data_IF_456041943471
#
_entry.id   IF_456041943471
#
_cell.length_a   1.000
_cell.length_b   1.000
_cell.length_c   1.000
_cell.angle_alpha   90.00
_cell.angle_beta   90.00
_cell.angle_gamma   90.00
#
_symmetry.space_group_name_H-M   'P 1'
#
loop_
_entity.id
_entity.type
_entity.pdbx_description
1 polymer ?
#
# COMPACT_ATOMS: atom_id res chain seq x y z
N UNK A 1 -8.55 -50.30 9.62
CA UNK A 1 -8.07 -49.58 9.05
C UNK A 1 -6.61 -48.69 9.46
N UNK A 2 -6.02 -49.05 8.70
CA UNK A 2 -4.59 -48.94 9.50
C UNK A 2 -4.15 -47.08 8.40
N UNK A 3 -4.00 -46.10 8.92
CA UNK A 3 -3.21 -45.00 8.67
C UNK A 3 -2.11 -44.70 9.38
N UNK A 4 -0.92 -45.49 8.11
CA UNK A 4 0.84 -45.40 7.81
C UNK A 4 1.04 -43.94 7.72
N UNK A 5 1.85 -43.66 8.88
CA UNK A 5 2.72 -42.61 9.46
C UNK A 5 3.80 -42.47 8.31
N UNK A 6 3.92 -41.77 7.59
CA UNK A 6 5.56 -41.57 6.96
C UNK A 6 6.24 -40.39 7.59
N UNK A 7 7.37 -41.36 7.78
CA UNK A 7 8.46 -40.18 9.00
C UNK A 7 9.15 -39.82 7.86
N UNK A 8 9.38 -38.61 7.62
CA UNK A 8 10.29 -37.71 6.94
C UNK A 8 11.63 -37.79 7.70
N UNK A 9 12.31 -38.01 6.63
CA UNK A 9 14.50 -38.33 7.01
C UNK A 9 14.79 -36.92 6.75
N UNK A 10 15.18 -36.51 8.61
CA UNK A 10 15.62 -35.29 8.53
C UNK A 10 17.37 -34.98 8.61
N UNK A 11 17.91 -36.20 7.86
CA UNK A 11 19.19 -36.22 7.67
C UNK A 11 19.99 -35.65 6.37
N UNK A 12 19.86 -35.48 5.43
CA UNK A 12 20.25 -35.30 4.24
C UNK A 12 20.66 -33.62 3.71
N UNK A 13 20.04 -32.44 4.40
CA UNK A 13 20.21 -30.85 4.54
C UNK A 13 21.30 -30.37 4.81
N UNK A 14 22.40 -30.88 5.69
CA UNK A 14 23.78 -30.73 6.26
C UNK A 14 24.94 -30.47 5.47
N UNK A 15 24.85 -31.12 3.78
CA UNK A 15 26.10 -30.81 3.39
C UNK A 15 26.70 -29.89 2.26
N UNK A 16 25.03 -29.03 1.63
CA UNK A 16 24.73 -28.31 0.93
C UNK A 16 25.25 -26.61 1.27
N UNK A 17 25.78 -26.61 2.68
CA UNK A 17 25.92 -24.99 3.40
C UNK A 17 27.21 -24.70 3.30
N UNK A 18 28.55 -25.36 2.71
CA UNK A 18 29.85 -25.81 3.50
C UNK A 18 30.46 -25.06 2.24
N UNK A 19 29.97 -24.78 0.97
CA UNK A 19 30.59 -24.67 -0.31
C UNK A 19 30.26 -23.23 -0.70
N UNK A 20 30.31 -22.10 -0.50
CA UNK A 20 30.35 -20.76 -0.60
C UNK A 20 30.72 -19.86 0.39
N UNK A 21 32.01 -20.08 0.57
CA UNK A 21 32.71 -18.76 1.52
C UNK A 21 34.36 -19.30 0.85
N UNK A 22 34.39 -18.24 -0.13
CA UNK A 22 35.23 -18.34 -0.91
C UNK A 22 35.89 -17.67 -2.30
N UNK A 23 35.23 -16.33 -2.06
CA UNK A 23 36.18 -15.20 -3.49
C UNK A 23 35.85 -14.48 -3.40
N UNK A 24 36.50 -13.55 -2.42
CA UNK A 24 36.25 -12.11 -2.66
C UNK A 24 37.71 -11.65 -1.78
N UNK A 25 38.24 -11.46 -2.92
CA UNK A 25 39.90 -10.28 -2.15
C UNK A 25 40.29 -10.05 -4.17
N UNK A 26 40.40 -8.57 -4.32
CA UNK A 26 41.61 -8.23 -4.85
C UNK A 26 40.44 -7.13 -6.08
N UNK A 27 40.34 -5.92 -5.99
CA UNK A 27 40.49 -4.90 -7.13
C UNK A 27 40.69 -3.49 -6.40
N UNK A 28 41.81 -2.96 -5.60
CA UNK A 28 41.52 -1.72 -5.32
C UNK A 28 42.39 -0.99 -6.53
N UNK A 29 42.63 -0.13 -6.96
CA UNK A 29 43.56 1.30 -7.82
C UNK A 29 42.98 1.13 -8.89
N UNK A 30 42.75 3.11 -8.50
CA UNK A 30 43.29 3.66 -9.48
C UNK A 30 42.25 4.85 -10.08
N UNK A 31 42.26 5.83 -10.06
CA UNK A 31 41.93 7.62 -10.53
C UNK A 31 41.26 8.63 -10.17
N UNK A 32 42.32 8.87 -9.44
CA UNK A 32 41.75 10.69 -8.90
C UNK A 32 41.90 11.57 -10.45
N UNK A 33 40.91 12.23 -10.32
CA UNK A 33 41.29 13.56 -10.99
C UNK A 33 40.32 14.46 -10.41
N UNK A 34 41.24 15.09 -9.79
CA UNK A 34 40.66 16.65 -9.83
C UNK A 34 39.71 17.85 -10.48
N UNK A 35 37.99 17.69 -10.13
CA UNK A 35 38.20 19.46 -10.85
C UNK A 35 36.90 19.61 -9.60
N UNK A 36 38.07 20.93 -9.26
CA UNK A 36 36.58 21.96 -8.18
C UNK A 36 36.16 22.94 -9.31
N UNK A 37 34.81 23.07 -8.99
CA UNK A 37 34.23 23.94 -10.05
C UNK A 37 33.57 25.00 -8.22
N UNK A 38 34.10 25.61 -7.89
CA UNK A 38 33.43 27.00 -6.78
C UNK A 38 32.27 27.25 -7.36
N UNK A 39 31.24 27.11 -7.22
CA UNK A 39 30.22 28.07 -7.34
C UNK A 39 29.08 27.89 -6.01
N UNK A 40 28.91 29.22 -5.61
CA UNK A 40 28.36 29.60 -4.31
C UNK A 40 27.26 29.20 -4.50
N UNK A 41 26.47 28.13 -3.66
CA UNK A 41 25.00 28.53 -3.62
C UNK A 41 24.72 28.11 -1.85
N UNK A 42 24.08 29.79 -1.57
CA UNK A 42 23.43 30.35 -0.31
C UNK A 42 22.61 28.78 0.11
N UNK A 43 23.03 28.99 1.26
CA UNK A 43 21.97 27.65 2.21
C UNK A 43 20.73 28.36 2.05
N UNK A 44 19.84 27.92 1.50
CA UNK A 44 18.25 27.57 1.38
C UNK A 44 18.03 26.71 2.22
N UNK A 45 17.24 27.10 3.13
CA UNK A 45 16.17 26.68 4.21
C UNK A 45 15.65 25.40 4.08
N UNK A 46 15.84 23.83 4.71
CA UNK A 46 15.66 22.98 4.87
C UNK A 46 14.26 22.00 4.80
N UNK A 47 14.24 22.44 3.90
CA UNK A 47 12.63 21.63 3.21
C UNK A 47 13.29 20.21 2.36
N UNK A 48 13.13 19.09 3.37
CA UNK A 48 13.59 18.06 2.85
C UNK A 48 12.37 18.02 1.61
N UNK A 49 13.25 17.54 0.71
CA UNK A 49 11.67 17.34 -0.63
C UNK A 49 11.95 16.09 -0.26
N UNK A 50 10.62 15.19 -0.20
CA UNK A 50 10.46 13.92 -0.17
C UNK A 50 10.51 13.68 -1.33
N UNK A 51 11.51 11.81 -1.45
CA UNK A 51 11.01 11.45 -3.03
C UNK A 51 9.87 11.19 -2.98
N UNK A 52 8.80 11.78 -4.04
CA UNK A 52 7.80 10.68 -3.99
C UNK A 52 7.74 9.31 -4.49
N UNK A 53 7.03 8.63 -3.90
CA UNK A 53 7.00 6.80 -4.07
C UNK A 53 6.72 6.72 -5.40
N UNK A 54 7.26 6.34 -6.53
CA UNK A 54 6.91 5.79 -7.34
C UNK A 54 5.47 5.08 -7.68
N UNK A 55 4.86 5.44 -8.86
CA UNK A 55 3.78 4.96 -9.24
C UNK A 55 3.56 4.13 -10.45
N UNK A 56 3.33 2.76 -10.41
CA UNK A 56 3.41 2.13 -11.50
C UNK A 56 2.26 1.94 -11.83
N UNK A 57 1.49 2.19 -13.02
CA UNK A 57 0.30 1.35 -13.86
C UNK A 57 0.21 0.14 -13.68
N UNK A 58 -0.56 -0.33 -13.75
CA UNK A 58 -0.57 -1.70 -13.11
C UNK A 58 -2.23 -2.39 -13.83
N UNK A 59 -2.30 -4.10 -13.70
CA UNK A 59 -3.34 -4.49 -13.86
C UNK A 59 -3.81 -5.11 -12.45
N UNK A 60 -4.86 -5.70 -12.49
CA UNK A 60 -5.56 -6.74 -11.34
C UNK A 60 -4.47 -8.06 -11.19
N UNK A 61 -4.11 -8.35 -12.28
CA UNK A 61 -3.09 -9.63 -12.56
C UNK A 61 -1.75 -9.63 -11.68
N UNK A 62 -1.59 -8.02 -12.23
CA UNK A 62 -0.13 -8.21 -11.83
C UNK A 62 0.35 -7.65 -10.40
N UNK A 63 -0.62 -6.95 -9.94
CA UNK A 63 -1.58 -6.22 -8.47
C UNK A 63 -1.05 -7.86 -7.60
N UNK A 64 -1.51 -8.84 -7.86
CA UNK A 64 -1.68 -10.36 -7.38
C UNK A 64 -0.32 -10.98 -7.35
N UNK A 65 -0.12 -10.81 -8.85
CA UNK A 65 1.47 -11.48 -8.91
C UNK A 65 2.67 -10.91 -7.99
N UNK A 66 2.27 -9.96 -7.41
CA UNK A 66 3.45 -8.90 -6.78
C UNK A 66 2.93 -8.69 -5.82
N UNK A 67 1.96 -8.65 -5.11
CA UNK A 67 1.74 -7.80 -3.45
C UNK A 67 0.80 -9.18 -2.93
N UNK A 68 0.30 -10.37 -3.90
CA UNK A 68 -0.58 -11.47 -3.31
C UNK A 68 -2.21 -10.45 -3.41
N UNK A 69 -2.37 -9.29 -3.39
CA UNK A 69 -3.87 -8.37 -3.13
C UNK A 69 -4.54 -8.52 -4.46
N UNK A 70 -5.50 -8.87 -4.35
CA UNK A 70 -7.34 -8.57 -5.13
C UNK A 70 -8.21 -7.49 -4.41
N UNK A 71 -8.30 -6.82 -5.60
CA UNK A 71 -9.71 -5.59 -5.24
C UNK A 71 -10.81 -6.55 -5.81
N UNK A 72 -11.72 -5.86 -5.46
CA UNK A 72 -13.11 -5.95 -5.35
C UNK A 72 -13.78 -4.47 -5.89
N UNK A 73 -13.85 -4.72 -7.44
CA UNK A 73 -14.44 -3.30 -7.64
C UNK A 73 -16.30 -3.53 -7.34
N UNK A 74 -16.21 -2.51 -6.96
CA UNK A 74 -17.63 -2.32 -6.11
C UNK A 74 -18.44 -2.22 -7.92
N UNK A 75 -19.52 -2.74 -7.01
CA UNK A 75 -21.17 -2.71 -8.31
C UNK A 75 -21.17 -1.27 -8.75
N UNK A 76 -21.40 -1.50 -10.23
CA UNK A 76 -21.48 -0.02 -10.75
C UNK A 76 -20.44 0.59 -10.98
N UNK A 77 -18.96 0.48 -10.42
CA UNK A 77 -17.76 1.35 -10.57
C UNK A 77 -17.66 1.33 -12.21
N UNK A 78 -16.80 2.40 -12.89
CA UNK A 78 -16.82 2.73 -13.55
C UNK A 78 -15.00 3.35 -13.92
N UNK A 79 -14.52 3.47 -14.96
CA UNK A 79 -13.58 4.20 -15.50
C UNK A 79 -12.09 3.74 -14.94
N UNK A 80 -11.94 2.28 -14.15
CA UNK A 80 -11.45 1.71 -13.28
C UNK A 80 -9.88 1.26 -13.85
N UNK A 81 -8.66 1.79 -13.42
CA UNK A 81 -7.38 2.19 -13.29
C UNK A 81 -6.60 1.27 -11.84
N UNK A 82 -5.73 0.54 -12.08
CA UNK A 82 -4.80 0.06 -11.47
C UNK A 82 -3.48 0.66 -10.95
N UNK A 83 -2.71 0.76 -10.16
CA UNK A 83 -1.49 1.20 -9.98
C UNK A 83 -1.01 0.49 -8.58
N UNK A 84 0.63 0.14 -8.78
CA UNK A 84 1.04 0.14 -7.73
C UNK A 84 2.24 1.23 -7.05
N UNK A 85 2.08 1.55 -5.65
CA UNK A 85 2.58 2.70 -5.00
C UNK A 85 3.50 2.49 -4.24
N UNK A 86 4.88 2.38 -4.53
CA UNK A 86 6.36 2.38 -3.94
C UNK A 86 6.67 1.21 -3.59
N UNK A 87 6.11 -0.39 -4.90
CA UNK A 87 6.68 -1.58 -4.95
C UNK A 87 5.95 -1.96 -3.61
N UNK A 88 4.80 -1.41 -2.87
CA UNK A 88 4.28 -2.31 -1.84
C UNK A 88 2.81 -1.95 -1.54
N UNK A 89 1.67 -0.67 -2.27
CA UNK A 89 0.62 -0.19 -1.93
C UNK A 89 -0.39 -0.43 -3.08
N UNK A 90 -0.79 -1.11 -3.34
CA UNK A 90 -1.90 -1.59 -4.43
C UNK A 90 -3.13 -0.12 -4.59
N UNK A 91 -3.18 0.56 -5.43
CA UNK A 91 -4.08 1.17 -5.52
C UNK A 91 -5.26 1.02 -6.58
N UNK A 92 -6.82 1.55 -6.31
CA UNK A 92 -7.63 1.20 -7.35
C UNK A 92 -8.33 2.68 -7.05
N UNK A 93 -8.07 3.31 -8.71
CA UNK A 93 -8.99 4.57 -8.59
C UNK A 93 -10.23 4.57 -9.58
N UNK A 94 -10.88 5.05 -9.84
CA UNK A 94 -12.63 4.73 -10.36
C UNK A 94 -13.66 5.80 -9.79
N UNK A 95 -14.38 5.62 -10.78
CA UNK A 95 -15.63 6.53 -10.57
C UNK A 95 -16.94 5.71 -10.13
N UNK A 96 -17.67 5.63 -8.92
CA UNK A 96 -18.59 5.24 -8.35
C UNK A 96 -19.87 6.23 -7.78
N UNK A 97 -20.91 5.87 -8.34
CA UNK A 97 -22.42 6.99 -8.57
C UNK A 97 -22.09 8.32 -8.88
N UNK A 98 -21.53 8.38 -10.23
CA UNK A 98 -20.71 10.19 -10.04
C UNK A 98 -19.19 10.38 -9.51
N UNK A 99 -18.80 9.34 -8.58
CA UNK A 99 -17.80 10.48 -7.71
C UNK A 99 -16.75 9.84 -7.52
N UNK A 100 -15.34 10.53 -7.58
CA UNK A 100 -14.00 10.03 -7.52
C UNK A 100 -13.86 9.26 -6.63
N UNK A 101 -13.40 8.02 -6.31
CA UNK A 101 -12.90 7.57 -5.63
C UNK A 101 -11.57 6.67 -5.73
N UNK A 102 -10.99 6.49 -4.73
CA UNK A 102 -9.44 5.65 -4.54
C UNK A 102 -9.69 4.69 -3.50
N UNK A 103 -9.57 3.73 -3.33
CA UNK A 103 -9.03 2.50 -2.78
C UNK A 103 -7.51 2.11 -2.75
N UNK A 104 -7.26 1.97 -1.51
CA UNK A 104 -5.53 1.38 -1.24
C UNK A 104 -5.51 0.11 -0.65
N UNK A 105 -4.82 -0.34 -0.76
CA UNK A 105 -4.23 -1.74 0.37
C UNK A 105 -2.90 -2.12 0.20
N UNK A 106 -2.60 -2.19 1.09
CA UNK A 106 -0.90 -2.90 1.80
C UNK A 106 -0.51 -3.65 2.77
N UNK A 107 -0.21 -4.62 2.73
CA UNK A 107 0.77 -5.35 3.82
C UNK A 107 1.12 -4.52 4.72
N UNK A 108 0.73 -3.81 5.99
CA UNK A 108 1.31 -3.61 7.06
C UNK A 108 1.61 -4.37 8.35
N UNK A 109 1.98 -4.01 9.21
CA UNK A 109 2.63 -4.94 10.53
C UNK A 109 1.63 -4.10 11.28
N UNK A 110 0.85 -2.98 11.62
CA UNK A 110 -0.22 -2.35 12.29
C UNK A 110 -0.72 -1.43 11.52
N UNK A 111 -1.86 -0.73 12.39
CA UNK A 111 -2.63 0.40 11.43
C UNK A 111 -1.76 1.57 11.10
N UNK A 112 -1.94 1.88 10.20
CA UNK A 112 -1.12 2.83 9.55
C UNK A 112 -1.46 3.67 8.33
N UNK A 113 -2.14 5.21 8.14
CA UNK A 113 -3.20 6.07 7.30
C UNK A 113 -2.13 5.77 5.91
N UNK A 114 -2.62 4.86 5.04
CA UNK A 114 -1.82 4.62 4.17
C UNK A 114 -2.90 5.48 2.73
N UNK A 115 -3.71 6.35 3.00
CA UNK A 115 -4.72 7.00 2.07
C UNK A 115 -4.01 8.13 1.15
N UNK A 116 -2.93 8.33 1.71
CA UNK A 116 -2.38 9.87 0.71
C UNK A 116 -2.98 10.59 0.77
N UNK A 117 -4.02 11.71 2.05
CA UNK A 117 -4.60 12.32 2.21
C UNK A 117 -4.21 12.88 3.41
N UNK A 118 -3.83 14.03 3.42
CA UNK A 118 -3.41 14.63 4.68
C UNK A 118 -3.49 16.10 4.67
N UNK A 119 -5.24 16.04 5.60
CA UNK A 119 -5.75 17.32 5.78
C UNK A 119 -5.94 17.48 7.37
N UNK A 120 -6.27 18.49 8.11
CA UNK A 120 -6.64 18.85 8.72
C UNK A 120 -8.53 18.07 9.26
N UNK A 121 -8.36 17.52 9.72
CA UNK A 121 -9.81 16.43 9.51
C UNK A 121 -10.56 16.87 10.83
N UNK A 122 -11.88 17.63 10.42
CA UNK A 122 -13.07 18.16 11.35
C UNK A 122 -13.55 17.00 12.42
N UNK A 123 -13.98 15.83 11.62
CA UNK A 123 -14.46 14.96 12.51
C UNK A 123 -13.75 13.44 12.64
N UNK A 124 -13.96 12.84 13.37
CA UNK A 124 -13.21 11.46 12.95
C UNK A 124 -14.23 10.60 14.13
N UNK A 125 -14.90 9.80 13.00
CA UNK A 125 -16.40 8.69 13.35
C UNK A 125 -15.62 7.03 13.37
N UNK A 126 -15.63 6.29 14.55
CA UNK A 126 -15.56 5.27 14.91
C UNK A 126 -16.56 4.33 14.13
N UNK A 127 -16.64 3.32 13.22
CA UNK A 127 -17.75 2.18 12.84
C UNK A 127 -17.07 1.11 12.84
N UNK A 128 -17.37 0.20 11.51
CA UNK A 128 -16.75 -1.26 11.31
C UNK A 128 -16.95 -1.30 9.58
N UNK A 129 -16.30 -2.10 8.83
CA UNK A 129 -16.47 -2.55 7.43
C UNK A 129 -15.91 -3.98 7.59
N UNK A 130 -17.08 -4.78 7.48
CA UNK A 130 -17.40 -5.99 7.91
C UNK A 130 -16.99 -6.43 9.61
N UNK A 131 -16.02 -7.01 9.78
CA UNK A 131 -15.58 -7.55 10.88
C UNK A 131 -14.20 -6.79 11.73
N UNK A 132 -13.77 -5.70 10.80
CA UNK A 132 -13.05 -4.68 11.22
C UNK A 132 -13.67 -3.14 11.48
N UNK A 133 -12.51 -3.07 12.82
CA UNK A 133 -12.75 -1.73 13.34
C UNK A 133 -12.45 -0.83 12.66
N UNK A 134 -13.12 0.16 11.82
CA UNK A 134 -12.89 1.14 10.77
C UNK A 134 -13.13 2.56 11.60
N UNK A 135 -12.25 3.78 10.96
CA UNK A 135 -12.29 4.94 11.30
C UNK A 135 -12.65 5.49 9.84
N UNK A 136 -13.64 6.63 10.30
CA UNK A 136 -13.80 7.93 9.09
C UNK A 136 -13.40 8.90 9.71
N UNK A 137 -12.92 9.56 8.19
CA UNK A 137 -12.28 10.90 8.72
C UNK A 137 -13.08 12.32 7.73
N UNK A 138 -13.14 12.78 8.19
CA UNK A 138 -13.79 14.17 7.45
C UNK A 138 -13.47 15.60 7.58
N UNK A 139 -13.08 16.01 6.11
CA UNK A 139 -12.46 17.40 6.20
C UNK A 139 -13.41 18.32 5.37
N UNK A 140 -13.11 19.56 5.24
CA UNK A 140 -13.83 20.55 4.61
C UNK A 140 -12.49 21.35 3.97
N UNK A 141 -12.77 21.54 2.51
CA UNK A 141 -11.97 21.64 1.40
C UNK A 141 -12.43 22.72 -0.22
N UNK A 142 -12.35 23.90 -0.07
CA UNK A 142 -12.96 24.69 -1.22
C UNK A 142 -14.09 24.33 -1.27
N UNK A 143 -15.12 24.35 -0.38
CA UNK A 143 -16.93 24.65 -0.05
C UNK A 143 -17.23 22.88 -0.37
N UNK A 144 -16.13 22.05 -0.32
CA UNK A 144 -17.03 20.60 -0.82
C UNK A 144 -16.40 19.75 0.77
N UNK A 145 -17.35 18.55 0.90
CA UNK A 145 -16.18 17.95 1.69
C UNK A 145 -15.39 16.46 1.29
N UNK A 146 -14.35 16.56 2.04
CA UNK A 146 -13.38 15.51 1.69
C UNK A 146 -13.37 14.40 2.75
N UNK A 147 -12.88 13.06 2.57
CA UNK A 147 -13.05 12.32 3.50
C UNK A 147 -12.14 10.54 3.13
N UNK A 148 -12.20 10.12 4.29
CA UNK A 148 -11.12 8.64 4.24
C UNK A 148 -12.14 7.89 5.39
N UNK A 149 -12.31 6.42 4.68
CA UNK A 149 -12.48 5.48 5.83
C UNK A 149 -11.05 4.78 5.57
N UNK A 150 -10.73 4.03 7.08
CA UNK A 150 -9.41 3.46 7.52
C UNK A 150 -9.78 2.33 8.36
N UNK A 151 -9.40 1.00 7.77
CA UNK A 151 -9.65 0.05 8.64
C UNK A 151 -8.29 -1.30 8.57
N UNK A 152 -8.41 -1.89 9.50
CA UNK A 152 -7.12 -2.90 9.22
C UNK A 152 -7.15 -4.26 9.62
N UNK A 153 -7.44 -5.05 8.36
CA UNK A 153 -7.32 -6.59 8.68
C UNK A 153 -6.62 -7.29 9.03
N UNK A 154 -6.76 -7.82 10.95
CA UNK A 154 -5.26 -8.50 11.82
C UNK A 154 -4.50 -9.57 10.71
N UNK A 155 -6.12 -10.14 10.35
CA UNK A 155 -5.79 -12.01 9.70
C UNK A 155 -4.56 -11.99 8.50
N UNK A 156 -5.18 -11.35 7.64
CA UNK A 156 -4.04 -10.88 6.59
C UNK A 156 -2.97 -9.66 6.74
N UNK A 157 -2.78 -9.44 8.17
CA UNK A 157 -2.13 -7.90 7.72
C UNK A 157 -2.19 -6.69 7.03
N UNK A 158 -2.98 -6.62 6.10
CA UNK A 158 -3.78 -5.59 5.08
C UNK A 158 -4.50 -4.26 5.93
N UNK A 159 -3.54 -3.52 5.75
CA UNK A 159 -4.13 -2.34 6.24
C UNK A 159 -5.18 -1.55 4.98
N UNK A 160 -6.07 -1.23 4.89
CA UNK A 160 -7.42 -0.65 4.23
C UNK A 160 -7.33 0.64 3.65
N UNK A 161 -7.61 1.49 2.73
CA UNK A 161 -8.34 2.46 2.81
C UNK A 161 -9.31 3.08 1.39
N UNK A 162 -10.69 3.61 1.62
CA UNK A 162 -11.21 4.04 0.57
C UNK A 162 -11.13 6.04 0.71
N UNK A 163 -10.85 6.87 -0.26
CA UNK A 163 -10.98 8.15 0.09
C UNK A 163 -12.07 8.73 -0.87
N UNK A 164 -12.30 9.97 -1.13
CA UNK A 164 -13.08 11.14 -1.47
C UNK A 164 -12.55 12.10 -1.58
N UNK A 165 -12.46 12.56 -2.82
CA UNK A 165 -12.01 14.08 -3.19
C UNK A 165 -12.69 15.29 -2.74
N UNK A 166 -14.17 14.96 -2.72
CA UNK A 166 -15.38 15.88 -3.21
C UNK A 166 -16.64 15.13 -2.76
N UNK A 167 -17.32 15.19 -2.24
CA UNK A 167 -18.93 15.03 -1.78
C UNK A 167 -18.81 13.99 -0.78
N UNK A 168 -17.63 13.78 0.03
CA UNK A 168 -17.73 12.77 1.15
C UNK A 168 -18.57 12.85 1.75
N UNK A 169 -19.69 11.91 2.16
CA UNK A 169 -20.00 11.59 3.58
C UNK A 169 -20.07 10.37 4.60
N UNK A 170 -20.28 10.27 5.43
CA UNK A 170 -20.08 8.73 6.29
C UNK A 170 -20.80 7.78 5.80
N UNK A 171 -21.76 7.87 5.45
CA UNK A 171 -22.29 6.60 4.77
C UNK A 171 -21.96 6.65 3.32
N UNK A 172 -21.77 7.40 2.98
CA UNK A 172 -21.11 6.73 1.26
C UNK A 172 -19.88 6.03 1.46
N UNK A 173 -18.47 6.72 2.09
CA UNK A 173 -17.90 5.89 2.68
C UNK A 173 -17.96 4.28 3.16
N UNK A 174 -18.65 4.56 4.40
CA UNK A 174 -18.75 3.13 5.26
C UNK A 174 -19.38 2.09 3.71
N UNK A 175 -20.78 2.57 2.95
CA UNK A 175 -21.26 1.82 1.91
C UNK A 175 -20.34 1.83 1.00
N UNK A 176 -19.44 2.27 0.53
CA UNK A 176 -17.94 2.23 -0.63
C UNK A 176 -17.10 1.14 0.16
N UNK A 177 -16.54 1.25 1.18
CA UNK A 177 -15.83 0.15 2.33
C UNK A 177 -16.10 -0.86 2.30
N UNK A 178 -17.44 -1.47 2.75
CA UNK A 178 -17.75 -2.35 2.70
C UNK A 178 -17.61 -3.54 0.89
N UNK A 179 -17.81 -2.37 0.26
CA UNK A 179 -18.17 -2.95 -1.04
C UNK A 179 -16.49 -3.55 -1.51
N UNK A 180 -15.45 -2.21 -1.20
CA UNK A 180 -14.53 -2.96 -1.26
C UNK A 180 -13.50 -3.89 -0.70
N UNK A 181 -14.40 -3.82 0.82
CA UNK A 181 -13.81 -5.03 2.01
C UNK A 181 -13.88 -6.25 1.57
N UNK A 182 -14.81 -6.20 0.56
CA UNK A 182 -15.03 -8.23 0.08
C UNK A 182 -13.79 -8.74 -0.09
N UNK A 183 -13.05 -9.00 0.69
CA UNK A 183 -10.90 -9.43 0.69
C UNK A 183 -11.27 -11.54 0.40
N UNK A 184 -11.41 -11.37 -0.85
CA UNK A 184 -11.49 -13.10 -1.01
C UNK A 184 -10.06 -13.62 -0.50
N UNK A 185 -9.79 -13.97 1.05
CA UNK A 185 -8.73 -15.30 1.03
C UNK A 185 -8.58 -15.95 -0.03
N UNK A 186 -7.34 -16.13 -0.56
CA UNK A 186 -7.29 -17.46 -1.50
C UNK A 186 -6.56 -18.28 -0.54
#
# INVERSE_FOLDING_TARGET
MNCAMRKINLKENKVLFLMLASVCVIFCASGCSSQKKKNGLTEADGTSFGIANPVVQSDPQEILDVLGIRFNEPEGASGVRYSIIGGKTAQMDFVWKGIECTARISGEPSFTDISGMYFSWKSEINTNVGRCAATVKLAETGGSTTGVCLWYDIVPGLMCSVSVKSGATQELLEELSRQVYTIVYV
#
